data_IF_675867806087
#
_entry.id   IF_675867806087
#
_cell.length_a   1.000
_cell.length_b   1.000
_cell.length_c   1.000
_cell.angle_alpha   90.00
_cell.angle_beta   90.00
_cell.angle_gamma   90.00
#
_symmetry.space_group_name_H-M   'P 1'
#
loop_
_entity.id
_entity.type
_entity.pdbx_description
1 polymer ?
#
# COMPACT_ATOMS: atom_id res chain seq x y z
N UNK A 1 -16.44 2.06 8.09
CA UNK A 1 -17.44 2.79 7.18
C UNK A 1 -16.61 2.75 5.58
N UNK A 2 -17.20 2.52 4.96
CA UNK A 2 -16.34 2.24 3.52
C UNK A 2 -17.22 3.78 2.91
N UNK A 3 -16.66 4.93 2.68
CA UNK A 3 -17.37 6.44 2.05
C UNK A 3 -17.48 5.83 0.97
N UNK A 4 -18.57 5.92 0.05
CA UNK A 4 -18.87 5.75 -1.18
C UNK A 4 -18.30 6.87 -1.88
N UNK A 5 -17.34 6.80 -3.04
CA UNK A 5 -16.64 7.19 -3.31
C UNK A 5 -14.94 7.44 -2.84
N UNK A 6 -14.66 6.66 -1.95
CA UNK A 6 -13.04 6.50 -1.32
C UNK A 6 -12.29 5.56 -2.73
N UNK A 7 -11.67 6.47 -3.15
CA UNK A 7 -10.49 5.85 -4.39
C UNK A 7 -9.96 4.38 -3.97
N UNK A 8 -10.87 3.41 -2.90
CA UNK A 8 -10.49 2.64 -2.22
C UNK A 8 -10.42 1.10 -3.09
N UNK A 9 -9.38 0.48 -3.34
CA UNK A 9 -9.94 -0.92 -4.28
C UNK A 9 -9.39 -2.33 -2.98
N UNK A 10 -10.50 -2.38 -2.48
CA UNK A 10 -10.10 -3.83 -1.37
C UNK A 10 -10.17 -4.60 -1.89
N UNK A 11 -10.79 -5.08 -3.09
CA UNK A 11 -10.52 -6.27 -4.03
C UNK A 11 -9.08 -6.34 -4.59
N UNK A 12 -8.13 -4.98 -5.25
CA UNK A 12 -7.04 -5.52 -5.46
C UNK A 12 -6.16 -5.60 -4.21
N UNK A 13 -6.15 -5.04 -2.94
CA UNK A 13 -5.23 -5.13 -2.06
C UNK A 13 -5.75 -6.79 -1.45
N UNK A 14 -6.56 -7.42 -1.35
CA UNK A 14 -6.89 -8.39 -0.90
C UNK A 14 -6.33 -9.38 -1.75
N UNK A 15 -6.66 -9.40 -3.11
CA UNK A 15 -5.71 -10.24 -3.91
C UNK A 15 -4.56 -10.40 -4.59
N UNK A 16 -3.53 -8.85 -4.65
CA UNK A 16 -2.55 -8.50 -4.87
C UNK A 16 -2.44 -8.62 -6.27
N UNK A 17 -2.83 -8.10 -6.84
CA UNK A 17 -3.17 -7.73 -8.58
C UNK A 17 -2.04 -6.49 -8.98
N UNK A 18 -2.35 -5.45 -8.76
CA UNK A 18 -2.10 -4.34 -9.03
C UNK A 18 -0.82 -3.75 -8.13
N UNK A 19 0.23 -3.03 -8.33
CA UNK A 19 1.35 -2.46 -7.55
C UNK A 19 1.98 -3.65 -6.83
N UNK A 20 2.05 -4.62 -6.96
CA UNK A 20 2.71 -5.46 -5.87
C UNK A 20 4.31 -5.90 -6.36
N UNK A 21 4.51 -5.34 -7.41
CA UNK A 21 6.08 -5.38 -8.08
C UNK A 21 7.41 -5.01 -6.65
N UNK A 22 6.27 -3.85 -5.94
CA UNK A 22 7.76 -3.41 -5.02
C UNK A 22 7.27 -4.41 -3.89
N UNK A 23 6.67 -5.57 -3.76
CA UNK A 23 6.09 -5.85 -2.61
C UNK A 23 5.04 -5.52 -1.91
N UNK A 24 4.25 -6.31 -1.06
CA UNK A 24 3.48 -5.87 -0.52
C UNK A 24 3.34 -4.51 0.40
N UNK A 25 2.91 -3.47 0.36
CA UNK A 25 3.15 -2.28 2.04
C UNK A 25 2.71 -3.33 3.05
N UNK A 26 3.42 -2.78 3.94
CA UNK A 26 2.96 -2.43 5.93
C UNK A 26 1.45 -2.22 6.06
N UNK A 27 0.58 -3.29 6.56
CA UNK A 27 -0.71 -2.72 6.99
C UNK A 27 -0.39 -3.21 8.30
N UNK A 28 -2.05 -2.75 9.17
CA UNK A 28 -2.18 -3.21 10.65
C UNK A 28 -3.24 -4.11 10.50
N UNK A 29 -2.96 -5.09 11.00
CA UNK A 29 -4.22 -5.84 11.68
C UNK A 29 -4.80 -5.70 12.87
N UNK A 30 -6.11 -5.03 13.13
CA UNK A 30 -6.34 -4.46 14.63
C UNK A 30 -6.66 -5.82 15.27
N UNK A 31 -6.36 -6.28 16.47
CA UNK A 31 -6.32 -6.84 17.21
C UNK A 31 -6.01 -8.42 17.30
N UNK A 32 -4.76 -7.71 16.54
CA UNK A 32 -3.98 -9.41 15.79
C UNK A 32 -2.92 -9.79 17.11
N UNK A 33 -3.17 -10.85 17.81
CA UNK A 33 -2.51 -11.22 19.42
C UNK A 33 -1.27 -12.00 18.36
N UNK A 34 -1.44 -12.77 17.34
CA UNK A 34 -0.15 -13.43 17.38
C UNK A 34 0.71 -13.38 15.83
N UNK A 35 1.69 -14.12 15.64
CA UNK A 35 2.07 -13.25 14.24
C UNK A 35 1.18 -13.40 13.02
N UNK A 36 0.62 -14.99 13.42
CA UNK A 36 -0.21 -15.76 12.32
C UNK A 36 -1.62 -14.56 11.55
N UNK A 37 -2.11 -13.79 13.05
CA UNK A 37 -3.08 -13.01 12.62
C UNK A 37 -2.95 -11.99 11.72
N UNK A 38 -1.61 -11.22 12.40
CA UNK A 38 -1.02 -10.23 12.00
C UNK A 38 -0.39 -10.08 10.52
N UNK A 39 -0.40 -11.64 10.33
CA UNK A 39 0.46 -11.47 8.48
C UNK A 39 -0.88 -11.94 7.62
N UNK A 40 -2.10 -11.69 8.41
CA UNK A 40 -3.43 -12.13 7.61
C UNK A 40 -3.80 -10.97 6.59
N UNK A 41 -3.72 -11.27 5.59
CA UNK A 41 -4.08 -9.90 4.62
C UNK A 41 -6.06 -10.41 4.60
N UNK A 42 -6.43 -8.76 4.52
CA UNK A 42 -7.75 -8.47 4.56
C UNK A 42 -8.36 -7.34 4.55
N UNK A 43 -9.29 -7.20 3.73
CA UNK A 43 -9.90 -5.97 2.88
C UNK A 43 -10.17 -4.45 4.28
N UNK A 44 -10.22 -5.04 5.40
CA UNK A 44 -9.62 -4.69 6.84
C UNK A 44 -9.01 -4.17 7.51
N UNK A 45 -8.15 -4.46 6.51
CA UNK A 45 -6.25 -4.15 6.83
C UNK A 45 -6.16 -2.26 6.96
N UNK A 46 -5.77 -2.28 8.16
CA UNK A 46 -5.40 -0.84 8.40
C UNK A 46 -3.92 -0.18 7.79
N UNK A 47 -4.32 1.55 7.50
CA UNK A 47 -3.13 1.44 6.89
C UNK A 47 -2.33 3.00 8.24
N UNK A 48 -1.16 3.14 8.00
CA UNK A 48 -0.81 3.74 8.94
C UNK A 48 0.43 4.38 8.24
N UNK A 49 1.25 5.37 9.04
CA UNK A 49 2.65 6.08 8.34
C UNK A 49 3.65 5.66 7.79
N UNK A 50 4.05 4.23 8.54
CA UNK A 50 4.89 3.10 8.37
C UNK A 50 4.29 2.12 7.01
N UNK A 51 3.00 2.32 6.44
CA UNK A 51 2.91 1.62 4.95
C UNK A 51 3.20 2.24 3.79
N UNK A 52 3.77 3.22 4.16
CA UNK A 52 3.72 4.21 2.68
C UNK A 52 5.68 4.24 3.06
N UNK A 53 5.85 4.75 4.17
CA UNK A 53 6.73 5.43 4.93
C UNK A 53 7.90 4.57 5.52
N UNK A 54 9.28 4.80 5.12
CA UNK A 54 9.98 3.96 6.50
C UNK A 54 10.56 5.20 7.51
N UNK A 55 10.71 4.71 8.98
CA UNK A 55 10.74 5.38 10.17
C UNK A 55 12.39 6.27 10.06
N UNK A 56 13.28 5.32 9.42
CA UNK A 56 14.32 5.75 9.68
C UNK A 56 15.38 5.81 8.18
N UNK A 57 14.36 6.52 7.23
CA UNK A 57 14.54 7.25 6.23
C UNK A 57 15.21 6.45 5.05
N UNK A 58 15.04 6.58 3.37
CA UNK A 58 15.21 5.37 2.63
C UNK A 58 15.93 6.25 1.41
N UNK A 59 16.55 5.80 0.78
CA UNK A 59 17.21 5.88 -0.90
C UNK A 59 16.16 6.79 -1.80
N UNK A 60 15.04 6.25 -1.44
CA UNK A 60 13.89 6.62 -2.61
C UNK A 60 13.27 8.23 -1.76
N UNK A 61 12.27 9.08 -2.54
CA UNK A 61 11.86 10.36 -2.45
C UNK A 61 11.01 10.11 -1.45
N UNK A 62 10.91 11.57 -0.61
CA UNK A 62 10.13 11.42 0.50
C UNK A 62 9.69 10.22 1.62
N UNK A 63 11.20 9.49 1.40
CA UNK A 63 11.56 8.18 2.79
C UNK A 63 9.71 7.17 2.29
N UNK A 64 9.97 7.03 1.13
CA UNK A 64 9.01 6.43 0.57
C UNK A 64 9.52 4.72 0.21
N UNK A 65 8.89 3.60 0.79
CA UNK A 65 9.43 2.27 0.36
C UNK A 65 9.54 1.52 -0.84
N UNK A 66 9.73 2.09 -1.80
CA UNK A 66 9.57 2.09 -3.29
C UNK A 66 10.52 3.37 -3.79
N UNK A 67 10.78 2.87 -5.31
CA UNK A 67 11.65 4.29 -6.15
C UNK A 67 10.54 4.68 -7.02
N UNK A 68 9.70 5.97 -6.00
CA UNK A 68 8.52 7.11 -6.24
C UNK A 68 9.63 8.35 -6.95
N UNK A 69 8.59 8.49 -7.96
CA UNK A 69 9.51 10.12 -8.81
C UNK A 69 10.24 9.39 -10.27
N UNK A 70 10.65 8.19 -10.42
CA UNK A 70 11.78 8.06 -11.47
C UNK A 70 10.81 7.78 -12.90
N UNK A 71 11.97 7.60 -14.18
CA UNK A 71 11.35 7.91 -15.11
C UNK A 71 10.26 7.38 -15.56
N UNK A 72 8.88 8.19 -16.43
CA UNK A 72 7.51 7.71 -16.88
C UNK A 72 7.64 6.07 -16.70
N UNK A 73 8.16 5.42 -17.14
CA UNK A 73 7.78 3.50 -16.80
C UNK A 73 8.20 2.80 -15.23
N UNK A 74 8.67 3.75 -14.42
CA UNK A 74 9.01 3.36 -13.00
C UNK A 74 7.72 3.37 -12.45
N UNK A 75 7.64 2.32 -11.50
CA UNK A 75 7.00 1.88 -10.19
C UNK A 75 6.33 3.24 -9.44
N UNK A 76 6.37 4.20 -10.26
CA UNK A 76 5.83 5.20 -9.49
C UNK A 76 4.92 5.55 -8.65
N UNK A 77 3.92 4.73 -9.08
CA UNK A 77 2.52 4.55 -8.36
C UNK A 77 2.32 3.21 -7.71
N UNK A 78 3.01 2.34 -7.78
CA UNK A 78 2.94 0.47 -7.32
C UNK A 78 2.26 0.99 -5.90
N UNK A 79 2.64 1.40 -5.03
CA UNK A 79 2.63 1.77 -3.44
C UNK A 79 1.01 2.19 -3.44
N UNK A 80 0.88 3.14 -3.84
CA UNK A 80 -0.65 3.76 -4.37
C UNK A 80 -1.46 2.93 -4.49
N UNK A 81 -1.03 2.13 -6.26
CA UNK A 81 -2.12 1.43 -6.54
C UNK A 81 -2.44 -0.06 -5.96
N UNK A 82 -1.84 -0.23 -4.89
CA UNK A 82 -2.24 -1.80 -4.41
C UNK A 82 -3.51 -1.67 -3.57
N UNK A 83 -3.86 0.30 -3.18
CA UNK A 83 -4.92 0.31 -1.98
C UNK A 83 -5.75 0.98 -3.29
N UNK A 84 -5.23 1.79 -4.15
CA UNK A 84 -5.91 3.05 -5.45
C UNK A 84 -6.39 2.40 -6.62
N UNK A 85 -7.73 2.33 -6.94
CA UNK A 85 -7.84 2.78 -8.81
C UNK A 85 -7.93 3.80 -9.05
N UNK A 86 -7.36 5.23 -9.19
CA UNK A 86 -7.48 6.37 -9.69
C UNK A 86 -5.80 6.58 -10.03
N UNK A 87 -4.76 6.26 -9.38
CA UNK A 87 -3.60 6.78 -9.23
C UNK A 87 -2.95 7.08 -10.87
N UNK A 88 -3.89 6.65 -11.86
CA UNK A 88 -3.31 6.91 -13.36
C UNK A 88 -4.10 8.03 -13.61
N UNK A 89 -4.86 8.23 -13.26
CA UNK A 89 -5.33 9.37 -14.07
C UNK A 89 -5.01 11.02 -13.71
N UNK A 90 -4.38 11.37 -14.94
CA UNK A 90 -3.67 12.48 -14.43
C UNK A 90 -4.89 13.86 -14.78
#
# INVERSE_FOLDING_TARGET
MNRANAHTDSTNWGNGANGFSIGRLPYLVRNATTFAEATTVAATNEVFCLSCHKAHGTANAFGLRWAYGGPKNGHNTDGCIQCHNNVLEE
#
